data_IF_859094854789
#
_entry.id   IF_859094854789
#
_cell.length_a   1.000
_cell.length_b   1.000
_cell.length_c   1.000
_cell.angle_alpha   90.00
_cell.angle_beta   90.00
_cell.angle_gamma   90.00
#
_symmetry.space_group_name_H-M   'P 1'
#
loop_
_entity.id
_entity.type
_entity.pdbx_description
1 polymer ?
#
# COMPACT_ATOMS: atom_id res chain seq x y z
N UNK A 1 -19.15 8.86 -13.17
CA UNK A 1 -18.40 8.01 -12.42
C UNK A 1 -17.11 8.57 -12.35
N UNK A 2 -16.00 8.86 -11.39
CA UNK A 2 -14.89 9.17 -11.20
C UNK A 2 -14.22 8.24 -12.03
N UNK A 3 -13.20 8.47 -12.78
CA UNK A 3 -11.92 7.41 -13.39
C UNK A 3 -11.34 6.54 -11.93
N UNK A 4 -11.30 6.93 -11.06
CA UNK A 4 -10.72 6.34 -9.68
C UNK A 4 -11.77 5.75 -8.58
N UNK A 5 -11.76 4.73 -8.31
CA UNK A 5 -12.43 3.67 -7.42
C UNK A 5 -11.54 3.44 -6.68
N UNK A 6 -11.65 3.74 -5.32
CA UNK A 6 -10.81 3.07 -4.24
C UNK A 6 -10.83 1.46 -3.88
N UNK A 7 -12.27 1.20 -4.27
CA UNK A 7 -12.75 -0.16 -4.19
C UNK A 7 -12.48 -1.02 -4.93
N UNK A 8 -11.89 -0.21 -5.95
CA UNK A 8 -11.11 -1.62 -7.26
C UNK A 8 -9.32 -1.15 -7.58
N UNK A 9 -8.89 -0.65 -6.21
CA UNK A 9 -7.00 -0.54 -6.04
C UNK A 9 -6.55 -1.63 -5.79
N UNK A 10 -7.29 -3.09 -5.18
CA UNK A 10 -6.44 -4.28 -5.26
C UNK A 10 -7.02 -5.53 -5.89
N UNK A 11 -7.73 -4.89 -7.19
CA UNK A 11 -8.46 -5.80 -7.86
C UNK A 11 -7.30 -7.26 -8.24
N UNK A 12 -6.69 -6.47 -8.77
CA UNK A 12 -5.40 -7.49 -9.57
C UNK A 12 -4.78 -8.71 -8.75
N UNK A 13 -4.53 -7.99 -7.22
CA UNK A 13 -4.71 -8.88 -5.92
C UNK A 13 -5.40 -10.12 -5.39
N UNK A 14 -7.14 -9.26 -5.87
CA UNK A 14 -7.74 -10.51 -5.59
C UNK A 14 -8.18 -11.46 -7.11
N UNK A 15 -7.92 -10.77 -7.67
CA UNK A 15 -8.04 -12.39 -9.26
C UNK A 15 -6.99 -12.96 -9.08
N UNK A 16 -5.84 -12.90 -8.52
CA UNK A 16 -4.22 -13.77 -8.24
C UNK A 16 -4.88 -14.74 -7.07
N UNK A 17 -5.32 -13.78 -5.77
CA UNK A 17 -6.21 -14.75 -4.74
C UNK A 17 -6.91 -15.96 -5.34
N UNK A 18 -8.12 -15.52 -6.54
CA UNK A 18 -8.50 -16.81 -6.63
C UNK A 18 -8.42 -17.58 -7.37
N UNK A 19 -6.78 -17.49 -8.53
CA UNK A 19 -6.25 -18.56 -8.78
C UNK A 19 -4.89 -19.28 -8.35
N UNK A 20 -4.50 -18.58 -7.53
CA UNK A 20 -3.68 -19.62 -6.53
C UNK A 20 -4.02 -20.17 -6.20
N UNK A 21 -3.45 -21.71 -5.65
CA UNK A 21 -3.61 -22.83 -5.07
C UNK A 21 -2.44 -23.19 -3.90
N UNK A 22 -1.58 -22.27 -3.59
CA UNK A 22 -0.27 -23.17 -3.01
C UNK A 22 -0.71 -21.71 -1.49
N UNK A 23 -1.06 -22.69 -0.66
CA UNK A 23 -1.78 -21.78 0.90
C UNK A 23 -0.90 -20.85 1.36
N UNK A 24 0.67 -20.93 1.30
CA UNK A 24 1.51 -20.61 1.38
C UNK A 24 1.24 -18.61 0.78
N UNK A 25 1.19 -18.96 -0.71
CA UNK A 25 1.19 -17.64 -1.26
C UNK A 25 -0.24 -17.06 -0.76
N UNK A 26 -1.53 -18.14 -1.14
CA UNK A 26 -2.77 -17.34 -1.02
C UNK A 26 -2.71 -16.66 0.50
N UNK A 27 -2.04 -17.19 1.60
CA UNK A 27 -1.95 -16.50 2.71
C UNK A 27 -1.26 -15.19 2.93
N UNK A 28 0.04 -14.96 2.14
CA UNK A 28 0.49 -13.87 1.72
C UNK A 28 -0.06 -12.79 1.14
N UNK A 29 -1.00 -13.44 -0.11
CA UNK A 29 -1.66 -12.49 -0.99
C UNK A 29 -3.10 -11.96 -0.04
N UNK A 30 -3.83 -12.78 1.08
CA UNK A 30 -4.51 -12.22 1.54
C UNK A 30 -3.84 -10.84 3.02
N UNK A 31 -2.64 -11.29 3.48
CA UNK A 31 -2.08 -10.24 3.98
C UNK A 31 -1.85 -9.07 3.32
N UNK A 32 -1.19 -9.36 2.05
CA UNK A 32 -1.24 -7.70 1.28
C UNK A 32 -2.43 -7.28 0.87
N UNK A 33 -3.22 -7.44 0.49
CA UNK A 33 -4.74 -6.95 0.24
C UNK A 33 -5.17 -6.85 1.43
N UNK A 34 -5.35 -7.14 2.86
CA UNK A 34 -5.71 -6.37 3.92
C UNK A 34 -4.64 -5.42 4.15
N UNK A 35 -3.26 -5.37 4.21
CA UNK A 35 -2.38 -4.31 4.53
C UNK A 35 -3.07 -3.14 3.61
N UNK A 36 -2.59 -3.06 2.09
CA UNK A 36 -3.37 -1.96 1.53
C UNK A 36 -4.34 -1.29 1.62
N UNK A 37 -5.31 -2.19 1.81
CA UNK A 37 -7.31 -1.95 2.50
C UNK A 37 -7.15 -0.97 3.69
N UNK A 38 -6.22 -1.29 5.08
CA UNK A 38 -6.38 -0.92 6.10
C UNK A 38 -5.22 0.26 5.93
N UNK A 39 -4.20 0.82 5.22
CA UNK A 39 -3.22 1.88 4.83
C UNK A 39 -4.52 2.37 4.29
N UNK A 40 -5.04 2.50 3.05
CA UNK A 40 -5.79 3.46 2.35
C UNK A 40 -7.14 3.92 3.30
N UNK A 41 -7.46 3.20 4.42
CA UNK A 41 -8.18 3.16 5.05
C UNK A 41 -8.27 4.40 6.59
N UNK A 42 -7.07 4.12 6.41
CA UNK A 42 -6.29 5.46 7.71
C UNK A 42 -6.24 4.42 8.86
N UNK A 43 -5.93 3.26 9.04
CA UNK A 43 -6.28 1.48 10.05
C UNK A 43 -4.86 1.39 10.14
N UNK A 44 -3.73 2.11 10.11
CA UNK A 44 -2.64 1.69 9.66
C UNK A 44 -2.06 1.14 11.08
N UNK A 45 -2.76 1.40 12.54
CA UNK A 45 -2.09 0.69 13.44
C UNK A 45 -2.00 -0.84 13.45
N UNK A 46 -3.29 -1.31 12.92
CA UNK A 46 -3.39 -2.76 12.53
C UNK A 46 -2.63 -3.44 11.72
N UNK A 47 -2.22 -2.44 10.73
CA UNK A 47 -0.69 -2.99 9.83
C UNK A 47 0.26 -3.83 10.59
N UNK A 48 0.82 -2.72 11.86
CA UNK A 48 1.61 -3.46 13.25
C UNK A 48 1.16 -4.00 13.89
N UNK A 49 0.06 -5.12 13.58
CA UNK A 49 0.03 -6.50 14.41
C UNK A 49 0.85 -7.56 14.59
N UNK A 50 1.24 -8.19 15.58
CA UNK A 50 2.21 -9.06 15.48
C UNK A 50 2.42 -9.98 14.67
N UNK A 51 1.15 -10.14 14.11
CA UNK A 51 1.08 -11.15 13.16
C UNK A 51 0.89 -10.98 11.64
N UNK A 52 1.01 -9.50 11.46
CA UNK A 52 1.22 -8.82 10.26
C UNK A 52 2.57 -8.23 9.54
N UNK A 53 2.79 -7.63 10.51
CA UNK A 53 4.38 -7.22 10.73
C UNK A 53 5.37 -7.48 11.35
N UNK A 54 6.79 -7.64 10.98
CA UNK A 54 7.65 -8.04 12.42
C UNK A 54 8.32 -6.86 12.89
N UNK A 55 9.04 -6.93 14.15
CA UNK A 55 9.16 -6.04 14.95
C UNK A 55 9.99 -4.99 15.02
N UNK A 56 10.88 -4.80 13.69
CA UNK A 56 11.41 -4.03 13.44
C UNK A 56 11.35 -4.00 11.70
N UNK A 57 10.56 -3.51 11.37
CA UNK A 57 10.43 -3.55 10.01
C UNK A 57 11.60 -2.41 8.96
N UNK A 58 11.71 -2.52 7.75
CA UNK A 58 12.87 -1.72 6.74
C UNK A 58 12.39 -1.47 5.69
N UNK A 59 11.74 0.18 5.40
CA UNK A 59 11.32 0.41 4.17
C UNK A 59 12.31 1.18 3.67
N UNK A 60 12.25 1.41 2.49
CA UNK A 60 13.27 1.83 1.15
C UNK A 60 11.98 2.32 0.45
N UNK A 61 12.53 3.70 0.25
CA UNK A 61 11.45 4.77 -0.73
C UNK A 61 12.48 5.04 -1.68
N UNK A 62 12.43 4.91 -2.98
CA UNK A 62 13.37 5.45 -4.11
C UNK A 62 11.80 6.18 -4.84
N UNK A 63 11.56 7.30 -4.54
CA UNK A 63 10.55 7.88 -5.17
C UNK A 63 10.55 9.39 -5.30
N UNK A 64 10.36 10.23 -6.71
CA UNK A 64 10.50 11.33 -6.64
C UNK A 64 11.87 12.03 -6.96
N UNK A 65 12.74 11.04 -7.69
CA UNK A 65 14.31 11.16 -7.41
C UNK A 65 14.84 11.72 -5.67
N UNK A 66 14.19 11.01 -4.96
CA UNK A 66 14.73 11.24 -3.72
C UNK A 66 14.63 9.35 -2.93
N UNK A 67 15.66 9.24 -1.89
CA UNK A 67 15.79 8.22 -0.98
C UNK A 67 15.76 8.69 0.42
N UNK A 68 15.02 7.23 1.07
CA UNK A 68 14.28 7.54 2.07
C UNK A 68 14.52 6.14 2.60
N UNK A 69 15.15 6.10 4.03
CA UNK A 69 15.26 4.23 4.41
C UNK A 69 14.21 4.70 5.92
N UNK A 70 13.74 3.68 6.46
CA UNK A 70 12.38 3.89 7.87
C UNK A 70 12.93 2.36 8.18
N UNK A 71 13.62 2.61 9.37
CA UNK A 71 13.73 1.52 10.07
C UNK A 71 13.14 1.40 11.69
N UNK A 72 12.65 0.44 11.93
CA UNK A 72 11.68 -0.14 12.70
C UNK A 72 10.56 0.68 13.04
N UNK A 73 9.43 0.08 13.99
CA UNK A 73 8.20 0.23 13.76
C UNK A 73 8.05 1.50 14.11
N UNK A 74 8.83 2.35 15.06
CA UNK A 74 8.39 4.08 15.04
C UNK A 74 8.11 4.79 13.96
N UNK A 75 9.40 4.45 13.38
CA UNK A 75 9.88 5.24 11.83
C UNK A 75 8.79 4.96 10.43
N UNK A 76 8.64 3.55 10.88
CA UNK A 76 7.50 3.59 9.70
C UNK A 76 5.88 3.77 10.68
N UNK A 77 5.42 4.06 11.36
CA UNK A 77 4.37 4.02 11.81
C UNK A 77 4.16 5.44 11.89
N UNK A 78 5.75 6.49 12.44
CA UNK A 78 5.36 7.76 11.95
C UNK A 78 5.01 8.52 10.43
N UNK A 79 5.42 7.80 9.39
CA UNK A 79 5.31 8.38 7.85
C UNK A 79 3.65 7.72 7.71
N UNK A 80 2.91 6.41 8.11
CA UNK A 80 1.88 5.86 8.05
C UNK A 80 1.07 6.93 8.63
N UNK A 81 1.25 7.51 10.12
CA UNK A 81 0.47 8.63 10.54
C UNK A 81 0.43 10.42 9.77
N UNK A 82 1.31 10.26 9.44
CA UNK A 82 1.37 11.49 7.99
C UNK A 82 1.15 11.52 6.91
N UNK A 83 0.74 10.17 6.30
CA UNK A 83 -0.05 9.69 5.56
C UNK A 83 -1.40 9.81 5.77
N UNK A 84 -1.75 9.68 6.62
CA UNK A 84 -3.11 9.45 6.88
C UNK A 84 -3.67 11.21 7.33
N UNK A 85 -3.03 11.94 7.72
CA UNK A 85 -2.90 13.56 8.21
C UNK A 85 -3.26 14.31 7.25
N UNK A 86 -2.11 13.54 6.28
CA UNK A 86 -2.14 14.28 4.50
C UNK A 86 -3.34 14.05 3.73
N UNK A 87 -4.13 13.21 3.92
CA UNK A 87 -4.68 12.38 2.85
C UNK A 87 -3.64 11.72 2.06
N UNK A 88 -2.59 11.30 1.95
CA UNK A 88 -1.44 10.81 1.23
C UNK A 88 -1.75 8.79 1.05
N UNK A 89 -2.50 8.61 2.17
CA UNK A 89 -2.35 7.08 2.17
C UNK A 89 -3.95 6.87 1.32
N UNK A 90 -4.25 7.93 0.57
CA UNK A 90 -5.39 7.21 -0.73
C UNK A 90 -4.47 7.25 -1.83
N UNK A 91 -4.48 5.72 -2.70
CA UNK A 91 -4.05 5.69 -3.42
C UNK A 91 -4.96 4.82 -4.20
N UNK A 92 -4.38 5.15 -5.62
CA UNK A 92 -5.05 4.20 -6.34
C UNK A 92 -3.91 3.43 -7.40
N UNK A 93 -4.48 1.99 -7.82
CA UNK A 93 -3.21 1.19 -9.07
C UNK A 93 -4.40 0.91 -10.08
N UNK A 94 -3.35 1.56 -11.53
CA UNK A 94 -3.77 0.67 -12.79
C UNK A 94 -2.39 0.33 -13.25
N UNK A 95 -3.13 -0.56 -14.31
CA UNK A 95 -1.94 -1.57 -14.89
C UNK A 95 -0.98 -2.78 -14.07
N UNK A 96 -1.82 -2.87 -12.74
CA UNK A 96 -1.07 -4.03 -11.56
C UNK A 96 -0.52 -5.79 -12.30
N UNK A 97 0.38 -5.37 -12.30
CA UNK A 97 1.12 -6.84 -12.55
C UNK A 97 1.70 -7.21 -11.51
N UNK A 98 1.25 -8.67 -10.32
CA UNK A 98 1.52 -8.47 -9.49
C UNK A 98 2.19 -10.36 -9.46
N UNK A 99 3.19 -10.53 -8.15
CA UNK A 99 3.73 -11.90 -8.27
C UNK A 99 3.84 -11.94 -6.88
N UNK A 100 4.00 -13.68 -6.68
CA UNK A 100 4.10 -14.03 -5.44
C UNK A 100 5.06 -14.94 -5.17
N UNK A 101 6.03 -15.10 -4.46
CA UNK A 101 6.58 -16.29 -4.35
C UNK A 101 6.20 -16.81 -2.57
N UNK A 102 7.80 -18.17 -2.25
CA UNK A 102 6.91 -18.20 -0.91
C UNK A 102 7.67 -17.41 0.68
N UNK A 103 8.01 -16.38 -0.05
CA UNK A 103 8.67 -15.31 0.84
C UNK A 103 8.69 -13.75 0.69
N UNK A 104 7.68 -13.76 -0.79
CA UNK A 104 8.10 -12.29 -1.40
C UNK A 104 6.76 -12.27 -2.50
N UNK A 105 6.00 -10.49 -1.88
CA UNK A 105 5.12 -10.32 -3.21
C UNK A 105 6.40 -8.82 -3.93
N UNK A 106 6.04 -8.80 -5.35
CA UNK A 106 6.51 -8.37 -6.21
C UNK A 106 5.24 -7.53 -6.94
N UNK A 107 5.20 -6.29 -7.26
CA UNK A 107 4.35 -5.64 -8.11
C UNK A 107 4.82 -4.81 -9.37
N UNK A 108 4.36 -4.24 -10.36
CA UNK A 108 4.96 -3.06 -11.31
C UNK A 108 3.43 -2.58 -11.57
N UNK A 109 3.25 -1.09 -11.51
CA UNK A 109 2.31 -0.89 -11.83
C UNK A 109 2.37 1.01 -12.36
N UNK A 110 1.12 1.25 -12.61
CA UNK A 110 1.16 2.63 -12.51
C UNK A 110 0.25 3.67 -11.14
N UNK A 111 0.88 3.93 -10.46
CA UNK A 111 0.32 4.29 -9.26
C UNK A 111 -0.23 6.22 -9.58
N UNK A 112 -1.19 6.28 -8.45
CA UNK A 112 -1.85 7.42 -8.50
C UNK A 112 -2.35 7.67 -6.97
N UNK A 113 -1.28 8.85 -6.46
CA UNK A 113 -1.27 9.19 -5.18
C UNK A 113 -1.53 10.59 -4.52
N UNK A 114 -3.06 10.75 -3.68
CA UNK A 114 -3.32 11.91 -3.18
C UNK A 114 -2.76 12.59 -2.73
N UNK A 115 -2.12 13.65 -3.07
CA UNK A 115 -0.94 14.02 -2.42
C UNK A 115 -1.63 16.21 -2.48
N UNK A 116 -1.59 16.70 -1.36
CA UNK A 116 -1.64 18.13 -0.85
C UNK A 116 -0.73 18.82 -2.02
N UNK A 117 -1.46 19.87 -2.62
CA UNK A 117 -0.41 20.72 -3.56
C UNK A 117 0.28 21.72 -2.95
N UNK A 118 0.47 22.06 -1.53
CA UNK A 118 1.12 22.56 -0.36
C UNK A 118 1.96 21.99 -0.26
N UNK A 119 1.92 20.53 -0.44
CA UNK A 119 3.07 19.64 -0.09
C UNK A 119 4.32 19.70 -1.03
N UNK A 120 3.48 19.11 -2.31
CA UNK A 120 4.05 19.41 -4.22
C UNK A 120 4.92 20.46 -3.64
N UNK A 121 4.26 21.83 -4.05
CA UNK A 121 5.00 23.20 -3.90
C UNK A 121 6.26 23.01 -3.00
N UNK A 122 6.00 22.68 -1.57
CA UNK A 122 7.03 22.67 -0.84
C UNK A 122 8.32 22.11 -1.36
N UNK A 123 8.14 21.13 -2.28
CA UNK A 123 9.45 20.16 -2.96
C UNK A 123 9.37 20.95 -4.04
N UNK A 124 9.04 22.26 -4.83
CA UNK A 124 9.42 23.19 -6.01
C UNK A 124 8.78 22.27 -7.14
N UNK A 125 7.66 21.55 -7.12
CA UNK A 125 6.91 21.16 -8.01
C UNK A 125 6.20 22.81 -8.52
N UNK A 126 5.50 23.09 -9.57
CA UNK A 126 4.60 23.73 -10.55
C UNK A 126 3.55 23.91 -10.31
N UNK A 127 2.86 23.65 -9.16
CA UNK A 127 1.39 23.25 -8.64
C UNK A 127 0.88 24.59 -7.56
N UNK A 128 -0.67 24.43 -7.57
CA UNK A 128 -1.52 25.30 -6.93
C UNK A 128 -1.11 24.82 -5.95
N UNK A 129 -0.49 25.46 -4.56
CA UNK A 129 -0.69 24.82 -3.21
C UNK A 129 -1.58 24.55 -2.84
N UNK A 130 -2.97 25.34 -3.23
CA UNK A 130 -4.37 25.45 -2.38
C UNK A 130 -5.30 24.00 -3.01
N UNK A 131 -4.50 23.55 -4.18
CA UNK A 131 -5.53 21.92 -4.94
C UNK A 131 -5.15 20.91 -4.43
N UNK A 132 -5.94 19.92 -4.59
CA UNK A 132 -5.38 18.49 -4.60
C UNK A 132 -4.89 17.55 -5.52
N UNK A 133 -3.81 16.72 -5.49
CA UNK A 133 -3.39 16.12 -7.10
C UNK A 133 -3.79 14.74 -6.60
N UNK A 134 -3.62 14.05 -8.23
CA UNK A 134 -3.21 12.94 -7.74
C UNK A 134 -1.29 12.62 -8.47
N UNK A 135 -0.41 12.41 -7.81
CA UNK A 135 0.86 11.94 -8.22
C UNK A 135 0.72 10.87 -8.91
N UNK A 136 1.17 10.99 -10.29
CA UNK A 136 1.29 9.38 -11.26
C UNK A 136 2.70 9.69 -11.40
N UNK A 137 3.23 8.25 -11.06
CA UNK A 137 3.76 7.42 -10.95
C UNK A 137 4.10 5.80 -11.42
N UNK A 138 5.45 5.16 -12.12
CA UNK A 138 5.19 4.04 -12.63
C UNK A 138 6.37 3.73 -11.44
N UNK A 139 5.72 2.34 -10.72
CA UNK A 139 6.52 1.86 -9.66
C UNK A 139 7.14 1.00 -9.74
N UNK A 140 7.91 0.17 -9.09
CA UNK A 140 7.99 -0.92 -8.21
C UNK A 140 7.64 -1.65 -7.04
N UNK A 141 7.11 -2.44 -6.53
CA UNK A 141 6.99 -2.57 -5.32
C UNK A 141 7.64 -3.99 -4.61
N UNK A 142 8.44 -4.09 -3.60
CA UNK A 142 8.56 -5.20 -3.36
C UNK A 142 8.50 -5.85 -1.53
N UNK A 143 7.90 -6.86 -1.58
CA UNK A 143 7.20 -7.26 -0.22
C UNK A 143 8.21 -8.29 0.47
N UNK A 144 9.19 -8.21 1.29
CA UNK A 144 9.42 -9.64 1.68
C UNK A 144 9.03 -10.09 2.90
N UNK A 145 8.87 -11.34 3.36
CA UNK A 145 7.87 -11.82 4.16
C UNK A 145 8.77 -12.53 4.95
N UNK A 146 9.20 -12.71 6.20
CA UNK A 146 9.64 -13.76 7.01
C UNK A 146 9.25 -15.24 7.20
N UNK A 147 9.87 -16.05 7.81
CA UNK A 147 9.65 -17.43 7.73
C UNK A 147 8.17 -17.74 8.29
N UNK A 148 7.61 -16.83 8.92
CA UNK A 148 6.09 -16.91 9.66
C UNK A 148 5.16 -16.07 9.14
N UNK A 149 5.40 -15.63 7.72
CA UNK A 149 4.55 -15.13 6.70
C UNK A 149 4.15 -13.64 7.91
N UNK A 150 4.91 -13.19 8.66
CA UNK A 150 5.09 -11.64 8.57
C UNK A 150 5.91 -10.66 7.37
N UNK A 151 5.57 -9.50 7.44
CA UNK A 151 5.96 -8.33 6.99
C UNK A 151 7.36 -8.12 7.38
N UNK A 152 8.35 -7.83 6.59
CA UNK A 152 9.26 -7.77 6.80
C UNK A 152 10.21 -6.23 6.38
N UNK A 153 9.41 -5.74 5.94
CA UNK A 153 9.75 -4.48 4.77
C UNK A 153 8.79 -3.98 3.44
N UNK A 154 9.57 -2.83 3.12
CA UNK A 154 8.99 -2.52 1.57
C UNK A 154 9.94 -2.29 0.75
N UNK A 155 10.30 -2.17 -0.44
CA UNK A 155 10.89 -1.36 -1.07
C UNK A 155 10.27 -1.39 -2.17
N UNK A 156 10.26 0.14 -2.59
CA UNK A 156 9.22 1.42 -3.66
C UNK A 156 10.45 1.95 -4.10
N UNK A 157 10.11 1.64 -5.26
CA UNK A 157 10.56 2.56 -7.07
C UNK A 157 10.04 2.50 -7.71
N UNK A 158 10.39 4.25 -8.12
CA UNK A 158 9.64 4.73 -9.59
C UNK A 158 10.61 4.42 -10.46
N UNK A 159 10.48 3.49 -11.54
CA UNK A 159 11.74 3.03 -12.49
C UNK A 159 11.85 3.96 -14.04
N UNK A 160 10.48 4.80 -13.85
CA UNK A 160 10.31 5.36 -15.29
C UNK A 160 9.61 6.29 -14.74
N UNK A 161 10.49 7.87 -14.52
CA UNK A 161 10.53 8.99 -13.84
C UNK A 161 9.60 9.97 -15.13
N UNK A 162 9.48 9.45 -16.42
CA UNK A 162 9.15 10.03 -17.94
C UNK A 162 7.30 10.10 -17.63
N UNK A 163 6.92 8.77 -16.95
CA UNK A 163 5.17 8.80 -16.36
C UNK A 163 5.17 9.54 -15.62
N UNK A 164 5.74 10.28 -14.80
CA UNK A 164 5.01 11.18 -13.95
C UNK A 164 4.44 12.39 -14.31
N UNK A 165 3.47 12.15 -13.56
CA UNK A 165 2.58 13.58 -13.89
C UNK A 165 1.33 14.01 -12.50
N UNK A 166 1.11 15.18 -12.61
CA UNK A 166 0.85 15.72 -11.15
C UNK A 166 -0.81 16.13 -11.78
N UNK A 167 -1.71 15.23 -11.40
CA UNK A 167 -3.05 15.49 -11.81
C UNK A 167 -4.13 16.09 -10.96
N UNK A 168 -4.68 17.65 -11.43
CA UNK A 168 -5.30 18.07 -10.34
C UNK A 168 -6.64 17.20 -10.05
N UNK A 169 -6.95 17.33 -9.15
CA UNK A 169 -8.17 16.59 -8.77
C UNK A 169 -9.57 17.54 -8.47
N UNK A 170 -10.58 17.66 -8.86
CA UNK A 170 -12.02 18.72 -8.85
C UNK A 170 -11.67 18.35 -7.44
N UNK A 171 -11.86 19.14 -6.71
CA UNK A 171 -12.60 19.22 -5.67
C UNK A 171 -13.90 18.31 -4.99
N UNK A 172 -14.66 18.33 -6.12
CA UNK A 172 -15.95 16.85 -5.51
C UNK A 172 -15.00 15.59 -5.37
N UNK A 173 -13.90 15.20 -5.71
CA UNK A 173 -13.43 14.18 -6.73
C UNK A 173 -12.49 13.82 -4.96
N UNK A 174 -12.26 14.86 -4.77
CA UNK A 174 -11.29 14.75 -3.21
C UNK A 174 -11.73 13.99 -2.29
N UNK A 175 -11.04 12.66 -2.10
CA UNK A 175 -11.69 11.70 -1.29
C UNK A 175 -11.03 11.44 0.31
N UNK A 176 -11.31 12.37 1.25
CA UNK A 176 -11.16 12.34 2.69
C UNK A 176 -10.34 10.90 3.55
N UNK A 177 -10.26 10.63 4.51
CA UNK A 177 -9.82 9.70 4.66
C UNK A 177 -10.67 8.65 5.59
N UNK A 178 -11.99 9.83 6.30
CA UNK A 178 -12.75 9.15 6.86
C UNK A 178 -14.12 8.67 5.80
N UNK A 179 -13.94 8.93 4.48
CA UNK A 179 -15.22 8.87 3.06
C UNK A 179 -14.45 7.26 2.85
N UNK A 180 -12.56 7.07 2.66
CA UNK A 180 -12.12 6.36 2.37
C UNK A 180 -12.30 5.19 3.40
N UNK A 181 -12.26 5.29 4.58
CA UNK A 181 -12.42 4.23 5.54
C UNK A 181 -13.97 3.31 5.31
N UNK A 182 -14.87 4.49 5.59
CA UNK A 182 -15.82 3.63 5.38
C UNK A 182 -16.71 2.87 3.92
N UNK A 183 -15.60 3.43 3.23
CA UNK A 183 -15.69 2.63 1.50
C UNK A 183 -14.96 1.50 1.20
N UNK A 184 -14.46 1.02 2.42
CA UNK A 184 -13.06 0.05 2.38
C UNK A 184 -13.75 -0.68 3.87
N UNK A 185 -14.27 -0.25 4.84
CA UNK A 185 -14.64 -1.20 6.14
C UNK A 185 -15.33 -2.93 5.36
N UNK A 186 -16.00 -2.81 4.13
CA UNK A 186 -16.59 -4.11 3.92
C UNK A 186 -15.86 -5.12 3.19
N UNK A 187 -14.20 -4.08 2.81
CA UNK A 187 -13.24 -5.21 1.80
C UNK A 187 -12.66 -5.87 3.01
N UNK A 188 -12.17 -5.27 3.87
CA UNK A 188 -11.12 -5.60 4.94
C UNK A 188 -10.93 -6.51 5.81
N UNK A 189 -11.25 -7.77 5.28
CA UNK A 189 -10.82 -9.40 5.96
C UNK A 189 -10.29 -9.53 7.03
N UNK A 190 -10.30 -10.13 7.88
CA UNK A 190 -8.84 -10.61 8.82
C UNK A 190 -8.26 -11.70 7.95
N UNK A 191 -7.00 -11.93 8.39
CA UNK A 191 -6.36 -12.89 7.99
C UNK A 191 -6.90 -14.07 7.82
N UNK A 192 -6.58 -15.61 7.22
CA UNK A 192 -6.82 -16.82 7.11
C UNK A 192 -6.83 -17.14 8.24
N UNK A 193 -7.28 -17.99 8.99
CA UNK A 193 -7.55 -18.50 10.50
C UNK A 193 -6.55 -19.73 10.45
N UNK A 194 -6.21 -20.45 9.45
CA UNK A 194 -5.07 -21.33 9.36
C UNK A 194 -3.93 -20.12 8.55
N UNK A 195 -2.48 -20.01 9.76
CA UNK A 195 -1.35 -19.77 9.10
C UNK A 195 -0.26 -20.84 8.94
N UNK A 196 0.00 -21.20 7.44
CA UNK A 196 0.53 -21.92 6.86
C UNK A 196 2.31 -22.31 7.31
N UNK A 197 2.62 -21.26 7.40
CA UNK A 197 3.74 -20.65 7.95
C UNK A 197 4.37 -21.49 9.49
N UNK A 198 3.22 -21.48 10.25
CA UNK A 198 3.44 -21.70 11.54
C UNK A 198 3.37 -23.42 11.81
N UNK A 199 3.30 -24.18 10.88
CA UNK A 199 3.20 -25.86 10.96
C UNK A 199 1.98 -26.11 11.34
N UNK A 200 1.50 -27.19 11.45
CA UNK A 200 0.32 -27.60 12.06
C UNK A 200 0.41 -27.32 13.74
N UNK A 201 -0.62 -27.35 14.45
CA UNK A 201 -0.83 -27.51 16.13
C UNK A 201 -0.53 -28.82 16.27
N UNK A 202 0.62 -29.23 17.14
CA UNK A 202 0.86 -30.46 17.62
C UNK A 202 -0.06 -30.78 18.16
N UNK A 203 -1.33 -31.60 18.19
CA UNK A 203 -2.29 -31.75 18.64
C UNK A 203 -1.59 -32.33 19.68
N UNK A 204 -1.82 -32.34 21.39
CA UNK A 204 -1.32 -32.75 22.66
C UNK A 204 -2.19 -34.26 22.59
#
# INVERSE_FOLDING_TARGET
MSRFDITQTNRAVERLIETTENPRHRYLLHAYNRHRYLEMAGRYQEIFAPEMTVEKPVYHFNMLGKTLTLEGAEAVESVYHMWAETAQCIFYVDEEKLAVSDNMIVSSSVMYQQTPGAILAAEGAPVDPDAMYLVKTAEHMIWPYDDRGRLVGEDVWEYDETVREFVRLDPVDVLTVAQSSKLLEPLIKPLPDHNPFLGEPVRA
#
